data_IF_236146060863
#
_entry.id   IF_236146060863
#
_cell.length_a   1.000
_cell.length_b   1.000
_cell.length_c   1.000
_cell.angle_alpha   90.00
_cell.angle_beta   90.00
_cell.angle_gamma   90.00
#
_symmetry.space_group_name_H-M   'P 1'
#
loop_
_entity.id
_entity.type
_entity.pdbx_description
1 polymer ?
#
# COMPACT_ATOMS: atom_id res chain seq x y z
N UNK A 1 6.27 -6.75 21.11
CA UNK A 1 6.68 -7.97 20.40
C UNK A 1 6.21 -8.03 18.95
N UNK A 2 7.21 -8.67 18.15
CA UNK A 2 7.52 -8.32 16.56
C UNK A 2 7.32 -9.58 16.42
N UNK A 3 6.17 -9.90 15.33
CA UNK A 3 6.38 -10.93 14.97
C UNK A 3 6.42 -11.43 13.57
N UNK A 4 8.07 -11.98 13.58
CA UNK A 4 8.85 -12.12 11.82
C UNK A 4 8.23 -13.17 11.24
N UNK A 5 7.84 -13.04 10.10
CA UNK A 5 7.86 -13.85 9.28
C UNK A 5 9.21 -14.66 8.79
N UNK A 6 8.79 -16.24 8.35
CA UNK A 6 9.52 -17.60 8.33
C UNK A 6 11.33 -17.33 7.89
N UNK A 7 10.91 -15.87 6.67
CA UNK A 7 12.45 -15.55 5.90
C UNK A 7 13.08 -14.53 6.62
N UNK A 8 12.36 -13.73 7.58
CA UNK A 8 13.19 -12.91 8.71
C UNK A 8 13.76 -13.64 10.31
N UNK A 9 12.97 -14.77 10.32
CA UNK A 9 14.00 -15.68 11.32
C UNK A 9 14.98 -16.17 11.59
N UNK A 10 15.82 -15.90 10.24
CA UNK A 10 17.38 -16.39 9.94
C UNK A 10 17.77 -15.14 10.80
N UNK A 11 17.55 -14.10 10.76
CA UNK A 11 18.04 -12.64 11.16
C UNK A 11 18.01 -12.35 12.49
N UNK A 12 16.87 -13.14 13.31
CA UNK A 12 16.68 -12.95 14.48
C UNK A 12 17.45 -13.65 15.70
N UNK A 13 18.48 -14.37 15.31
CA UNK A 13 19.48 -15.10 16.23
C UNK A 13 19.13 -14.35 17.86
N UNK A 14 18.79 -15.16 18.43
CA UNK A 14 18.62 -14.69 20.02
C UNK A 14 17.65 -14.37 20.65
N UNK A 15 16.25 -14.32 19.94
CA UNK A 15 14.88 -14.16 20.71
C UNK A 15 14.22 -15.27 20.91
N UNK A 16 13.88 -15.54 21.80
CA UNK A 16 13.16 -16.63 22.44
C UNK A 16 12.35 -16.74 21.23
N UNK A 17 11.97 -17.61 20.21
CA UNK A 17 10.65 -17.85 19.18
C UNK A 17 9.92 -18.47 20.39
N UNK A 18 9.18 -18.53 21.08
CA UNK A 18 7.96 -19.43 21.31
C UNK A 18 7.12 -19.35 20.26
N UNK A 19 7.16 -20.78 19.87
CA UNK A 19 6.00 -20.98 18.72
C UNK A 19 4.94 -21.34 19.02
N UNK A 20 3.65 -21.10 19.00
CA UNK A 20 2.51 -21.22 18.90
C UNK A 20 2.37 -21.87 17.83
N UNK A 21 1.49 -23.25 18.31
CA UNK A 21 1.24 -24.68 16.89
C UNK A 21 -0.18 -23.81 15.93
N UNK A 22 -0.65 -22.90 16.55
CA UNK A 22 -1.94 -22.37 16.03
C UNK A 22 -1.78 -21.40 14.80
N UNK A 23 -1.44 -21.82 13.84
CA UNK A 23 -1.06 -20.61 12.52
C UNK A 23 -3.01 -20.70 12.13
N UNK A 24 -3.22 -19.51 11.86
CA UNK A 24 -5.12 -19.38 11.84
C UNK A 24 -5.25 -19.72 10.03
N UNK A 25 -6.31 -19.97 9.79
CA UNK A 25 -7.12 -20.13 8.77
C UNK A 25 -6.20 -19.37 7.65
N UNK A 26 -5.48 -20.10 6.31
CA UNK A 26 -5.11 -19.10 5.42
C UNK A 26 -6.21 -18.30 4.58
N UNK A 27 -6.44 -17.22 5.24
CA UNK A 27 -7.82 -16.39 4.23
C UNK A 27 -6.59 -16.25 3.02
N UNK A 28 -7.68 -16.08 2.02
CA UNK A 28 -7.25 -15.97 0.54
C UNK A 28 -7.77 -14.54 0.17
N UNK A 29 -7.26 -13.39 0.52
CA UNK A 29 -7.54 -11.66 1.03
C UNK A 29 -6.51 -11.90 -0.17
N UNK A 30 -7.51 -10.96 -0.75
CA UNK A 30 -7.24 -9.93 -2.32
C UNK A 30 -7.88 -9.00 -2.17
N UNK A 31 -7.34 -7.75 -3.21
CA UNK A 31 -8.14 -7.03 -3.29
C UNK A 31 -8.11 -6.38 -4.82
N UNK A 32 -9.14 -6.15 -5.27
CA UNK A 32 -9.32 -6.28 -6.78
C UNK A 32 -9.01 -7.30 -7.27
N UNK A 33 -8.99 -8.52 -7.01
CA UNK A 33 -8.68 -9.72 -7.21
C UNK A 33 -7.47 -10.13 -6.65
N UNK A 34 -6.46 -9.19 -6.89
CA UNK A 34 -4.87 -9.43 -6.38
C UNK A 34 -4.61 -9.11 -5.25
N UNK A 35 -3.85 -10.44 -4.87
CA UNK A 35 -3.20 -10.77 -3.53
C UNK A 35 -1.51 -10.13 -2.86
N UNK A 36 -1.59 -9.36 -4.17
CA UNK A 36 -0.38 -8.71 -4.07
C UNK A 36 -0.62 -7.09 -3.54
N UNK A 37 -1.36 -6.45 -4.36
CA UNK A 37 -2.09 -5.45 -3.95
C UNK A 37 -2.91 -5.49 -2.43
N UNK A 38 -3.48 -6.40 -1.87
CA UNK A 38 -3.97 -6.49 -0.22
C UNK A 38 -2.29 -6.32 0.29
N UNK A 39 -1.43 -6.79 -0.40
CA UNK A 39 -0.27 -6.42 0.86
C UNK A 39 0.47 -4.88 0.72
N UNK A 40 0.18 -4.62 -0.52
CA UNK A 40 0.56 -3.23 -0.56
C UNK A 40 -0.16 -2.37 0.28
N UNK A 41 -1.46 -2.36 0.16
CA UNK A 41 -2.72 -1.57 0.94
C UNK A 41 -2.66 -2.10 2.52
N UNK A 42 -2.44 -3.09 2.78
CA UNK A 42 -2.65 -3.64 4.56
C UNK A 42 -1.31 -2.91 5.17
N UNK A 43 0.36 -2.89 4.07
CA UNK A 43 1.21 -2.49 5.14
C UNK A 43 1.19 -0.63 4.96
N UNK A 44 0.71 -0.12 3.77
CA UNK A 44 1.04 1.39 3.95
C UNK A 44 -0.53 1.76 5.14
N UNK A 45 -1.64 1.07 5.37
CA UNK A 45 -2.18 1.48 6.24
C UNK A 45 -2.21 1.22 7.52
N UNK A 46 -1.70 0.25 7.97
CA UNK A 46 -0.75 -0.14 9.00
C UNK A 46 0.09 1.12 9.07
N UNK A 47 1.32 1.15 8.46
CA UNK A 47 2.16 2.19 8.69
C UNK A 47 1.48 3.80 9.13
N UNK A 48 0.74 4.25 7.89
CA UNK A 48 -0.37 5.03 8.45
C UNK A 48 -0.75 5.32 9.40
N UNK A 49 -1.51 3.78 10.07
CA UNK A 49 -2.09 4.19 11.59
C UNK A 49 -1.66 4.13 12.30
N UNK A 50 -0.51 3.43 12.53
CA UNK A 50 0.79 3.21 13.71
C UNK A 50 1.71 4.30 13.99
N UNK A 51 2.11 4.84 12.56
CA UNK A 51 3.53 6.30 12.75
C UNK A 51 2.64 7.24 12.09
N UNK A 52 3.46 8.81 12.42
CA UNK A 52 3.15 9.82 11.05
C UNK A 52 3.06 9.45 9.64
N UNK A 53 1.91 9.29 9.09
CA UNK A 53 1.54 9.14 7.95
C UNK A 53 2.78 9.44 6.88
N UNK A 54 3.87 10.32 6.80
CA UNK A 54 4.83 10.59 6.30
C UNK A 54 5.69 9.38 6.51
N UNK A 55 5.72 8.89 7.00
CA UNK A 55 6.52 7.51 7.14
C UNK A 55 6.49 6.28 6.07
N UNK A 56 4.72 6.11 6.25
CA UNK A 56 4.34 4.98 5.26
C UNK A 56 4.14 5.76 3.63
N UNK A 57 4.40 7.07 3.56
CA UNK A 57 4.32 7.42 2.29
C UNK A 57 5.43 7.49 1.53
N UNK A 58 6.68 7.71 2.60
CA UNK A 58 8.07 7.55 1.85
C UNK A 58 8.68 5.50 1.79
N UNK A 59 8.23 5.23 3.17
CA UNK A 59 8.42 3.39 2.66
C UNK A 59 7.41 3.11 1.29
N UNK A 60 5.96 3.14 1.67
CA UNK A 60 5.51 2.60 -0.59
C UNK A 60 6.30 3.06 -1.64
N UNK A 61 6.60 4.25 -1.46
CA UNK A 61 7.52 4.83 -2.96
C UNK A 61 8.66 4.72 -2.75
N UNK A 62 9.53 4.07 -1.54
CA UNK A 62 10.94 3.67 -1.38
C UNK A 62 10.75 2.30 -2.00
N UNK A 63 9.63 0.83 -1.76
CA UNK A 63 9.48 -0.40 -1.99
C UNK A 63 9.56 0.05 -3.60
N UNK A 64 8.46 0.87 -4.29
CA UNK A 64 8.51 0.73 -5.56
C UNK A 64 9.46 1.16 -6.75
N UNK A 65 9.80 2.07 -5.38
CA UNK A 65 11.30 2.42 -6.48
C UNK A 65 12.91 1.49 -6.18
N UNK A 66 12.85 0.42 -5.30
CA UNK A 66 13.81 -0.76 -5.02
C UNK A 66 13.43 -2.19 -6.08
N UNK A 67 11.83 -2.28 -6.46
CA UNK A 67 11.50 -2.98 -7.27
C UNK A 67 11.65 -2.25 -8.71
N UNK A 68 12.29 -1.25 -8.67
CA UNK A 68 12.34 -0.87 -10.09
C UNK A 68 13.89 -1.15 -10.57
N UNK A 69 14.78 -1.31 -9.60
CA UNK A 69 15.99 -1.68 -9.61
C UNK A 69 16.42 -3.30 -10.44
N UNK A 70 17.72 -3.39 -10.59
CA UNK A 70 17.89 -4.32 -11.89
C UNK A 70 17.53 -5.67 -11.15
N UNK A 71 16.21 -6.85 -11.69
CA UNK A 71 16.18 -8.12 -10.66
C UNK A 71 14.90 -7.39 -10.25
N UNK A 72 14.33 -6.68 -10.00
CA UNK A 72 13.06 -6.46 -9.40
C UNK A 72 11.94 -6.63 -10.65
N UNK A 73 10.81 -6.37 -9.97
CA UNK A 73 9.43 -6.50 -11.11
C UNK A 73 9.47 -4.97 -12.11
N UNK A 74 9.75 -3.81 -11.86
CA UNK A 74 9.68 -2.47 -12.53
C UNK A 74 9.02 -1.76 -11.39
N UNK A 75 8.46 -0.53 -11.52
CA UNK A 75 7.72 -0.11 -10.93
C UNK A 75 6.41 0.23 -11.52
N UNK A 76 5.21 0.34 -10.67
CA UNK A 76 4.10 -0.01 -11.11
C UNK A 76 3.23 0.80 -10.01
N UNK A 77 2.31 1.68 -11.12
CA UNK A 77 1.11 3.00 -10.82
C UNK A 77 0.13 1.90 -10.04
N UNK A 78 -0.29 0.58 -10.37
CA UNK A 78 -1.10 -0.28 -9.94
C UNK A 78 -1.00 -0.20 -8.46
N UNK A 79 0.30 -0.93 -7.84
CA UNK A 79 0.45 -1.14 -6.77
C UNK A 79 0.95 0.87 -5.81
N UNK A 80 1.23 1.49 -6.63
CA UNK A 80 0.99 2.47 -5.90
C UNK A 80 -0.34 3.11 -5.44
N UNK A 81 -1.48 3.19 -6.29
CA UNK A 81 -2.47 2.95 -5.90
C UNK A 81 -2.99 2.62 -4.75
N UNK A 82 -2.93 1.40 -4.46
CA UNK A 82 -3.11 0.55 -3.81
C UNK A 82 -2.76 0.82 -2.10
N UNK A 83 -0.88 1.43 -2.27
CA UNK A 83 -0.08 2.09 -1.69
C UNK A 83 -1.40 3.03 -0.49
N UNK A 84 -1.24 4.01 -1.81
CA UNK A 84 -1.63 5.56 -1.48
C UNK A 84 -3.65 5.31 -0.97
N UNK A 85 -3.99 4.40 -1.60
CA UNK A 85 -5.46 3.81 -0.78
C UNK A 85 -5.13 3.45 -0.04
N UNK A 86 -4.16 2.50 1.21
CA UNK A 86 -3.84 2.39 2.09
C UNK A 86 -3.47 2.98 3.17
N UNK A 87 -2.36 4.37 2.48
CA UNK A 87 -2.26 5.19 3.38
C UNK A 87 -3.59 6.20 3.84
N UNK A 88 -4.57 6.21 2.93
CA UNK A 88 -5.76 7.01 3.22
C UNK A 88 -6.14 6.43 4.07
N UNK A 89 -6.76 5.41 3.87
CA UNK A 89 -7.14 4.23 5.24
C UNK A 89 -6.80 4.59 6.46
N UNK A 90 -5.14 4.44 6.31
CA UNK A 90 -4.69 4.04 7.88
C UNK A 90 -4.51 5.64 8.46
N UNK A 91 -4.97 7.05 7.41
CA UNK A 91 -4.90 8.22 7.73
C UNK A 91 -6.08 8.57 8.63
N UNK A 92 -7.29 8.20 8.03
CA UNK A 92 -8.63 8.18 8.66
C UNK A 92 -9.11 7.20 9.57
N UNK A 93 -8.45 5.82 10.03
CA UNK A 93 -8.66 5.44 10.88
C UNK A 93 -7.60 5.78 12.50
N UNK A 94 -6.35 6.59 11.93
CA UNK A 94 -6.00 6.93 13.17
C UNK A 94 -6.55 8.71 13.70
N UNK A 95 -7.27 9.19 12.86
CA UNK A 95 -7.86 10.68 12.96
C UNK A 95 -9.08 10.66 13.57
N UNK A 96 -9.69 11.32 15.18
CA UNK A 96 -10.80 10.41 15.60
C UNK A 96 -11.84 11.13 14.96
N UNK A 97 -11.81 12.16 14.10
CA UNK A 97 -13.20 13.10 13.76
C UNK A 97 -13.44 12.33 12.68
N UNK A 98 -12.83 11.46 11.76
CA UNK A 98 -13.19 10.21 11.01
C UNK A 98 -13.30 8.85 11.27
N UNK A 99 -12.95 8.38 11.88
CA UNK A 99 -12.56 7.09 12.56
C UNK A 99 -14.09 6.67 12.73
N UNK A 100 -14.83 7.28 13.55
CA UNK A 100 -16.06 6.64 13.52
C UNK A 100 -17.09 6.58 12.72
N UNK A 101 -16.50 7.41 11.36
CA UNK A 101 -17.60 7.68 9.91
C UNK A 101 -16.74 6.19 9.30
N UNK A 102 -15.71 5.92 9.39
CA UNK A 102 -15.10 4.92 8.89
C UNK A 102 -15.69 3.62 9.28
N UNK A 103 -15.61 3.43 10.30
CA UNK A 103 -16.69 2.24 11.13
C UNK A 103 -17.30 2.23 10.58
N UNK A 104 -18.34 3.10 11.11
CA UNK A 104 -19.71 2.95 10.55
C UNK A 104 -19.89 2.51 8.79
N UNK A 105 -19.07 2.96 8.33
CA UNK A 105 -19.46 3.07 6.66
C UNK A 105 -18.89 0.64 6.58
N UNK A 106 -17.65 0.48 7.14
CA UNK A 106 -17.44 -0.79 7.05
C UNK A 106 -18.83 -2.09 8.31
N UNK A 107 -18.92 -0.85 9.00
CA UNK A 107 -20.16 -1.45 9.57
C UNK A 107 -21.81 -1.77 8.61
N UNK A 108 -21.66 -1.23 7.76
CA UNK A 108 -22.48 -1.09 6.89
C UNK A 108 -22.27 -1.98 5.93
N UNK A 109 -20.91 -2.06 5.68
CA UNK A 109 -20.53 -3.13 4.77
C UNK A 109 -19.63 -3.11 4.09
N UNK A 110 -18.91 -3.63 3.25
CA UNK A 110 -17.75 -3.79 2.72
C UNK A 110 -17.39 -2.98 1.80
N UNK A 111 -16.60 -1.49 1.57
CA UNK A 111 -16.72 -0.24 1.03
C UNK A 111 -15.90 -1.12 -0.20
N UNK A 112 -16.09 -0.53 -1.47
CA UNK A 112 -14.62 -0.65 -2.34
C UNK A 112 -13.61 0.42 -1.83
N UNK A 113 -11.82 -0.76 -2.05
CA UNK A 113 -11.11 -0.16 -1.46
C UNK A 113 -10.19 0.59 -2.24
N UNK A 114 -10.26 0.11 -3.37
CA UNK A 114 -9.74 0.11 -4.35
C UNK A 114 -10.29 0.68 -6.12
N UNK A 115 -10.16 1.54 -6.68
CA UNK A 115 -11.02 1.69 -8.02
C UNK A 115 -10.62 0.64 -9.01
N UNK A 116 -11.69 0.25 -9.46
CA UNK A 116 -10.97 -1.11 -11.13
C UNK A 116 -10.19 -0.21 -11.86
N UNK A 117 -10.85 1.21 -12.09
CA UNK A 117 -10.56 1.73 -12.81
C UNK A 117 -8.55 1.80 -12.87
N UNK A 118 -8.03 1.51 -11.72
CA UNK A 118 -6.64 1.49 -10.97
C UNK A 118 -5.88 0.74 -12.22
N UNK A 119 -6.59 -0.78 -12.06
CA UNK A 119 -5.89 -1.62 -12.63
C UNK A 119 -5.72 -1.89 -14.37
N UNK A 120 -5.80 -0.31 -15.19
CA UNK A 120 -5.85 -0.27 -16.41
C UNK A 120 -4.36 0.61 -15.68
N UNK A 121 -3.79 0.98 -15.03
CA UNK A 121 -2.34 1.76 -14.77
C UNK A 121 -1.27 1.06 -15.43
N UNK A 122 -0.52 1.89 -15.60
CA UNK A 122 1.13 1.47 -16.00
C UNK A 122 1.58 0.89 -15.12
N UNK A 123 2.27 -0.61 -15.22
CA UNK A 123 3.09 -1.51 -14.39
C UNK A 123 4.16 -2.24 -15.15
N UNK A 124 5.05 -2.44 -14.23
CA UNK A 124 6.29 -2.75 -14.83
C UNK A 124 7.49 -2.08 -15.52
N UNK A 125 7.17 -0.89 -15.06
CA UNK A 125 8.65 -0.10 -15.62
C UNK A 125 9.47 -0.30 -15.06
N UNK A 126 10.30 -0.32 -16.31
CA UNK A 126 12.04 -0.84 -15.90
C UNK A 126 12.59 0.98 -15.98
N UNK A 127 13.77 1.18 -14.64
CA UNK A 127 14.44 2.58 -14.25
C UNK A 127 14.54 3.06 -15.63
N UNK A 128 15.12 2.83 -16.36
CA UNK A 128 15.55 3.31 -18.17
C UNK A 128 14.13 3.60 -18.38
N UNK A 129 12.73 3.48 -18.40
CA UNK A 129 11.82 3.65 -18.65
C UNK A 129 11.19 4.88 -18.03
N UNK A 130 10.99 4.89 -16.64
CA UNK A 130 10.92 5.50 -15.93
C UNK A 130 11.63 6.54 -15.79
N UNK A 131 13.03 6.71 -15.60
CA UNK A 131 14.04 7.56 -15.74
C UNK A 131 13.64 8.60 -17.32
N UNK A 132 13.41 7.90 -18.25
CA UNK A 132 13.06 8.84 -19.63
C UNK A 132 11.60 8.94 -19.67
N UNK A 133 10.73 9.13 -18.92
CA UNK A 133 9.06 8.94 -18.73
C UNK A 133 8.69 10.37 -17.67
N UNK A 134 9.51 10.46 -17.05
CA UNK A 134 9.12 10.67 -15.53
C UNK A 134 10.11 11.43 -14.71
N UNK A 135 11.12 11.18 -15.48
CA UNK A 135 12.82 11.59 -14.54
C UNK A 135 13.05 10.99 -13.47
N UNK A 136 12.49 11.74 -12.29
CA UNK A 136 12.90 11.16 -11.08
C UNK A 136 11.38 11.59 -10.47
N UNK A 137 11.09 11.15 -9.34
CA UNK A 137 10.25 11.60 -8.01
C UNK A 137 9.69 12.73 -7.48
N UNK A 138 10.32 13.84 -8.00
CA UNK A 138 10.20 15.21 -8.10
C UNK A 138 9.81 15.90 -9.02
N UNK A 139 10.03 15.23 -10.15
CA UNK A 139 9.35 15.68 -11.25
C UNK A 139 7.74 16.21 -11.35
N UNK A 140 7.28 17.28 -12.44
CA UNK A 140 6.18 17.12 -12.76
C UNK A 140 5.01 16.06 -13.70
N UNK A 141 5.92 15.17 -13.82
CA UNK A 141 5.61 13.88 -14.98
C UNK A 141 5.13 13.07 -14.01
N UNK A 142 5.80 13.16 -13.17
CA UNK A 142 5.93 11.95 -12.14
C UNK A 142 4.57 12.46 -10.63
N UNK A 143 4.46 14.09 -10.78
CA UNK A 143 3.52 14.35 -10.12
C UNK A 143 2.18 14.20 -10.63
N UNK A 144 2.32 14.98 -11.82
CA UNK A 144 0.75 14.63 -12.64
C UNK A 144 0.07 13.02 -12.56
N UNK A 145 1.26 11.70 -12.44
CA UNK A 145 1.23 10.80 -12.99
C UNK A 145 0.12 10.14 -11.23
N UNK A 146 0.95 10.53 -10.24
CA UNK A 146 0.50 10.34 -8.96
C UNK A 146 -0.91 11.06 -9.22
N UNK A 147 -1.26 12.12 -9.32
CA UNK A 147 -2.13 13.03 -9.32
C UNK A 147 -3.75 12.32 -10.44
N UNK A 148 -3.41 11.70 -10.98
CA UNK A 148 -3.95 10.75 -12.08
C UNK A 148 -4.16 9.52 -10.69
N UNK A 149 -3.64 8.87 -10.13
CA UNK A 149 -3.85 7.64 -8.72
C UNK A 149 -4.84 8.39 -7.95
N UNK A 150 -4.57 10.11 -7.65
CA UNK A 150 -5.00 10.51 -6.41
C UNK A 150 -6.53 10.76 -6.62
N UNK A 151 -6.92 11.18 -8.53
CA UNK A 151 -8.32 11.34 -8.34
C UNK A 151 -8.92 9.89 -9.07
N UNK A 152 -8.59 8.95 -9.21
CA UNK A 152 -9.03 8.10 -9.30
C UNK A 152 -9.69 7.65 -8.13
N UNK A 153 -8.24 7.29 -6.63
CA UNK A 153 -9.36 7.54 -5.38
C UNK A 153 -10.37 7.81 -4.68
N UNK A 154 -10.30 9.15 -5.01
CA UNK A 154 -11.32 10.48 -4.96
C UNK A 154 -12.19 10.11 -5.20
N UNK A 155 -12.70 9.31 -6.12
CA UNK A 155 -13.99 8.89 -6.67
C UNK A 155 -14.90 7.50 -5.98
N UNK A 156 -14.00 7.14 -4.53
CA UNK A 156 -14.44 6.06 -3.69
C UNK A 156 -14.79 7.44 -1.84
N UNK A 157 -15.79 7.11 -1.87
CA UNK A 157 -16.42 7.84 -1.00
C UNK A 157 -15.93 7.28 0.65
N UNK A 158 -15.04 6.08 1.01
CA UNK A 158 -14.05 5.80 1.55
C UNK A 158 -12.69 6.39 1.71
N UNK A 159 -12.22 6.91 0.63
CA UNK A 159 -11.06 7.31 0.07
C UNK A 159 -10.98 8.74 -0.12
N UNK A 160 -11.96 9.56 -0.20
CA UNK A 160 -12.18 10.81 -0.07
C UNK A 160 -11.36 11.92 1.29
N UNK A 161 -10.67 12.71 0.87
CA UNK A 161 -10.14 13.63 2.04
C UNK A 161 -10.78 14.59 2.27
#
# INVERSE_FOLDING_TARGET
MLTVGPRAARLARGAEAAHHSDFPVVLDVSLAGRADLAKHFALSAALAAAADPSIGRALGTWKELDDSLAGGSGFSFVDLAADRAGLRLGEAAADPARAGRLASRFAAGAPDLLPLSTLGLTEGISAEVFERRYRDISSAEYAAAVARVDRALDTLPVMAR
#
